data_IF_316800543326
#
_entry.id   IF_316800543326
#
_cell.length_a   1.000
_cell.length_b   1.000
_cell.length_c   1.000
_cell.angle_alpha   90.00
_cell.angle_beta   90.00
_cell.angle_gamma   90.00
#
_symmetry.space_group_name_H-M   'P 1'
#
loop_
_entity.id
_entity.type
_entity.pdbx_description
1 polymer ?
#
# COMPACT_ATOMS: atom_id res chain seq x y z
N UNK A 1 12.13 9.51 12.70
CA UNK A 1 10.69 9.00 12.43
C UNK A 1 11.20 7.52 11.79
N UNK A 2 9.68 6.47 11.85
CA UNK A 2 10.18 5.42 11.76
C UNK A 2 9.37 5.72 9.97
N UNK A 3 10.13 4.63 9.14
CA UNK A 3 9.58 5.31 7.81
C UNK A 3 8.35 4.26 7.74
N UNK A 4 6.87 5.00 7.44
CA UNK A 4 5.79 4.50 7.07
C UNK A 4 6.02 3.05 5.88
N UNK A 5 5.14 1.95 6.37
CA UNK A 5 4.75 1.18 4.99
C UNK A 5 3.56 1.29 4.32
N UNK A 6 3.60 1.55 3.18
CA UNK A 6 2.48 1.66 2.48
C UNK A 6 1.53 -0.27 1.79
N UNK A 7 1.07 -0.61 1.91
CA UNK A 7 0.38 -1.99 1.55
C UNK A 7 0.00 -1.60 0.61
N UNK A 8 -0.11 -1.86 -1.26
CA UNK A 8 -0.62 -1.26 -1.85
C UNK A 8 -0.66 -2.87 -3.00
N UNK A 9 -1.58 -2.15 -4.33
CA UNK A 9 -2.00 -3.58 -5.05
C UNK A 9 -2.23 -2.06 -6.15
N UNK A 10 -0.99 -2.17 -7.73
CA UNK A 10 -0.79 -1.52 -8.18
C UNK A 10 -2.36 -1.67 -9.12
N UNK A 11 -3.39 -1.94 -9.63
CA UNK A 11 -4.52 -2.28 -10.66
C UNK A 11 -5.43 -1.73 -9.46
N UNK A 12 -5.50 -1.42 -8.23
CA UNK A 12 -6.42 -1.35 -7.27
C UNK A 12 -6.17 0.68 -7.18
N UNK A 13 -7.35 1.55 -7.98
CA UNK A 13 -7.54 2.85 -8.00
C UNK A 13 -7.26 3.96 -6.37
N UNK A 14 -8.07 3.06 -5.32
CA UNK A 14 -7.54 4.16 -4.29
C UNK A 14 -5.96 3.89 -3.94
N UNK A 15 -5.27 3.12 -4.13
CA UNK A 15 -3.64 2.56 -3.92
C UNK A 15 -3.21 3.37 -4.77
N UNK A 16 -3.28 4.13 -5.81
CA UNK A 16 -2.90 5.39 -6.50
C UNK A 16 -3.00 6.81 -5.96
N UNK A 17 -4.41 6.92 -5.12
CA UNK A 17 -4.53 8.02 -4.97
C UNK A 17 -3.46 8.60 -3.84
N UNK A 18 -2.94 7.25 -2.93
CA UNK A 18 -2.47 7.30 -2.17
C UNK A 18 -0.79 8.11 -2.01
N UNK A 19 -0.21 6.86 -3.45
CA UNK A 19 1.02 7.15 -4.01
C UNK A 19 1.03 8.70 -4.57
N UNK A 20 0.41 9.26 -5.63
CA UNK A 20 0.16 10.29 -5.72
C UNK A 20 0.25 11.50 -4.84
N UNK A 21 -0.40 11.32 -3.45
CA UNK A 21 -0.03 12.43 -2.12
C UNK A 21 1.16 12.12 -1.47
N UNK A 22 1.37 10.18 -1.70
CA UNK A 22 3.12 10.38 -1.49
C UNK A 22 4.24 11.10 -1.68
N UNK A 23 4.06 11.27 -3.36
CA UNK A 23 4.86 11.63 -4.43
C UNK A 23 4.31 13.70 -3.87
N UNK A 24 3.53 13.79 -4.20
CA UNK A 24 3.22 15.33 -4.17
C UNK A 24 3.78 15.78 -2.77
N UNK A 25 3.84 14.90 -1.82
CA UNK A 25 4.53 15.49 0.25
C UNK A 25 5.89 15.44 0.08
N UNK A 26 6.50 14.37 -1.23
CA UNK A 26 7.97 14.09 -0.88
C UNK A 26 8.36 13.17 0.58
N UNK A 27 7.39 11.97 1.00
CA UNK A 27 7.02 11.63 1.98
C UNK A 27 7.97 10.01 1.29
N UNK A 28 9.28 9.60 2.13
CA UNK A 28 9.59 8.82 2.50
C UNK A 28 8.83 7.54 3.02
N UNK A 29 8.65 6.16 2.17
CA UNK A 29 7.71 5.08 2.46
C UNK A 29 8.19 3.84 2.04
N UNK A 30 8.52 2.82 2.42
CA UNK A 30 8.63 1.46 2.20
C UNK A 30 7.23 1.00 1.54
N UNK A 31 7.03 0.27 0.43
CA UNK A 31 5.71 0.07 -0.63
C UNK A 31 6.15 -1.83 -0.31
N UNK A 32 5.15 -2.09 0.09
CA UNK A 32 4.43 -3.77 0.41
C UNK A 32 3.70 -3.88 -0.20
N UNK A 33 3.72 -4.99 -1.72
CA UNK A 33 2.80 -5.82 -2.37
C UNK A 33 1.82 -6.40 -1.65
N UNK A 34 0.70 -6.24 -2.29
CA UNK A 34 -0.86 -7.27 -1.25
C UNK A 34 -1.48 -7.53 -2.54
N UNK A 35 -1.14 -8.73 -3.02
CA UNK A 35 -2.00 -8.61 -4.69
C UNK A 35 -3.53 -9.24 -3.95
N UNK A 36 -4.70 -8.14 -4.45
CA UNK A 36 -6.15 -8.75 -4.09
C UNK A 36 -6.68 -9.83 -5.21
N UNK A 37 -5.73 -10.33 -6.29
CA UNK A 37 -6.62 -10.93 -7.14
C UNK A 37 -5.98 -12.63 -6.49
N UNK A 38 -5.03 -11.98 -5.47
CA UNK A 38 -4.60 -13.93 -4.69
C UNK A 38 -5.26 -13.51 -3.75
N UNK A 39 -6.10 -12.86 -3.18
CA UNK A 39 -6.67 -12.64 -2.38
C UNK A 39 -5.82 -12.33 -0.82
N UNK A 40 -4.72 -11.80 -0.59
CA UNK A 40 -3.61 -11.53 -0.26
C UNK A 40 -4.09 -10.45 1.16
N UNK A 41 -4.96 -9.71 0.79
CA UNK A 41 -5.88 -9.17 1.71
C UNK A 41 -6.73 -9.82 2.70
N UNK A 42 -7.03 -11.06 2.24
CA UNK A 42 -8.05 -12.02 2.89
C UNK A 42 -7.16 -12.77 4.41
N UNK A 43 -5.89 -12.55 4.21
CA UNK A 43 -4.68 -13.42 5.08
C UNK A 43 -4.90 -13.26 5.95
N UNK A 44 -4.31 -14.14 6.95
CA UNK A 44 -4.58 -13.36 8.96
C UNK A 44 -3.55 -12.75 9.17
N UNK A 45 -2.59 -12.40 8.15
CA UNK A 45 -1.59 -11.44 8.53
C UNK A 45 -1.86 -9.90 8.32
N UNK A 46 -3.00 -10.01 7.49
CA UNK A 46 -3.89 -8.33 7.07
C UNK A 46 -5.06 -7.91 7.71
N UNK A 47 -5.65 -9.02 8.15
CA UNK A 47 -7.03 -9.02 9.10
C UNK A 47 -7.47 -8.56 10.08
N UNK A 48 -6.10 -9.37 10.83
CA UNK A 48 -6.10 -9.19 12.28
C UNK A 48 -5.95 -7.98 13.12
#
# INVERSE_FOLDING_TARGET
MPRPILYSDEPSPPCRGVLLAIEALGIDVEIRTVSLFERGHLKEEFVK
#
